data_IF_637454847186
#
_entry.id   IF_637454847186
#
_cell.length_a   1.000
_cell.length_b   1.000
_cell.length_c   1.000
_cell.angle_alpha   90.00
_cell.angle_beta   90.00
_cell.angle_gamma   90.00
#
_symmetry.space_group_name_H-M   'P 1'
#
loop_
_entity.id
_entity.type
_entity.pdbx_description
1 polymer ?
#
# COMPACT_ATOMS: atom_id res chain seq x y z
N UNK A 1 -6.93 18.07 -18.15
CA UNK A 1 -8.36 17.23 -17.19
C UNK A 1 -7.46 15.56 -16.67
N UNK A 2 -6.97 16.15 -15.72
CA UNK A 2 -5.84 15.04 -14.74
C UNK A 2 -7.42 14.17 -13.84
N UNK A 3 -7.68 12.90 -15.16
CA UNK A 3 -8.53 11.52 -14.98
C UNK A 3 -7.84 11.05 -13.24
N UNK A 4 -9.02 11.49 -12.52
CA UNK A 4 -8.72 10.48 -11.41
C UNK A 4 -8.49 9.17 -11.39
N UNK A 5 -7.71 8.53 -11.47
CA UNK A 5 -7.29 6.92 -11.81
C UNK A 5 -8.12 6.03 -10.37
N UNK A 6 -9.10 6.15 -10.49
CA UNK A 6 -10.18 5.20 -9.36
C UNK A 6 -9.52 4.26 -9.43
N UNK A 7 -8.81 3.39 -8.38
CA UNK A 7 -8.81 2.00 -7.21
C UNK A 7 -9.34 1.09 -7.52
N UNK A 8 -9.57 0.35 -8.72
CA UNK A 8 -10.26 -0.78 -9.44
C UNK A 8 -10.58 -1.62 -8.22
N UNK A 9 -11.11 -2.53 -8.17
CA UNK A 9 -11.39 -3.34 -6.65
C UNK A 9 -10.72 -4.55 -6.84
N UNK A 10 -10.06 -4.73 -7.80
CA UNK A 10 -9.46 -5.93 -8.09
C UNK A 10 -8.01 -5.07 -7.29
N UNK A 11 -7.14 -3.52 -7.56
CA UNK A 11 -6.72 -3.29 -7.03
C UNK A 11 -6.24 -3.16 -5.61
N UNK A 12 -7.74 -2.69 -4.91
CA UNK A 12 -7.84 -2.69 -3.80
C UNK A 12 -7.31 -3.83 -2.76
N UNK A 13 -8.29 -4.97 -3.39
CA UNK A 13 -8.18 -6.07 -2.79
C UNK A 13 -6.88 -6.66 -2.71
N UNK A 14 -5.86 -6.83 -3.78
CA UNK A 14 -4.10 -6.99 -3.83
C UNK A 14 -3.67 -6.02 -3.03
N UNK A 15 -4.12 -4.93 -2.93
CA UNK A 15 -3.38 -3.85 -1.94
C UNK A 15 -3.88 -4.23 -0.37
N UNK A 16 -4.96 -5.09 -0.39
CA UNK A 16 -4.92 -4.95 1.24
C UNK A 16 -4.58 -6.42 1.58
N UNK A 17 -4.55 -7.51 0.54
CA UNK A 17 -4.19 -8.67 0.95
C UNK A 17 -2.67 -8.92 1.07
N UNK A 18 -1.82 -7.94 0.39
CA UNK A 18 -0.35 -8.26 0.34
C UNK A 18 0.15 -6.57 1.32
N UNK A 19 -0.80 -5.48 1.92
CA UNK A 19 -0.38 -4.69 2.77
C UNK A 19 0.48 -5.09 4.23
N UNK A 20 -0.23 -6.44 4.75
CA UNK A 20 0.43 -6.85 6.19
C UNK A 20 1.80 -7.45 5.65
N UNK A 21 2.16 -7.86 4.34
CA UNK A 21 3.35 -8.46 3.78
C UNK A 21 4.12 -7.95 3.33
N UNK A 22 4.01 -7.08 2.62
CA UNK A 22 4.41 -6.33 1.83
C UNK A 22 4.89 -5.15 2.00
N UNK A 23 6.46 -4.22 2.07
CA UNK A 23 7.02 -3.70 2.28
C UNK A 23 6.02 -1.98 1.27
N UNK A 24 6.01 -0.99 1.35
CA UNK A 24 5.85 -0.12 0.69
C UNK A 24 6.24 0.13 -0.98
N UNK A 25 8.09 -0.29 -0.55
CA UNK A 25 8.51 -0.21 -1.69
C UNK A 25 7.91 -1.41 -2.66
N UNK A 26 8.06 -2.81 -2.54
CA UNK A 26 7.27 -3.90 -3.22
C UNK A 26 5.89 -3.54 -3.55
N UNK A 27 4.92 -3.09 -2.59
CA UNK A 27 3.93 -2.30 -3.51
C UNK A 27 3.93 -1.48 -4.36
N UNK A 28 5.27 -0.65 -4.20
CA UNK A 28 5.58 -0.07 -5.76
C UNK A 28 5.53 -0.73 -6.97
N UNK A 29 6.33 -1.82 -6.61
CA UNK A 29 6.94 -2.30 -7.78
C UNK A 29 5.75 -3.53 -8.52
N UNK A 30 4.63 -3.91 -7.68
CA UNK A 30 3.65 -4.66 -7.96
C UNK A 30 2.27 -3.12 -8.62
N UNK A 31 2.50 -1.93 -8.36
CA UNK A 31 1.68 -1.11 -9.03
C UNK A 31 2.25 -0.32 -9.95
N UNK A 32 2.74 -0.58 -10.99
CA UNK A 32 4.20 0.52 -11.49
C UNK A 32 3.14 1.61 -12.33
N UNK A 33 1.86 1.36 -12.16
CA UNK A 33 0.71 2.84 -12.71
C UNK A 33 0.65 3.77 -11.95
N UNK A 34 1.14 3.34 -10.32
CA UNK A 34 0.88 4.13 -9.13
C UNK A 34 1.41 4.56 -8.32
N UNK A 35 1.43 5.92 -8.41
CA UNK A 35 3.34 6.22 -7.76
C UNK A 35 3.31 5.95 -5.64
N UNK A 36 4.61 6.16 -5.36
CA UNK A 36 4.28 5.64 -3.87
C UNK A 36 3.55 6.38 -2.97
N UNK A 37 3.23 7.53 -3.31
CA UNK A 37 2.02 8.57 -3.17
C UNK A 37 0.63 8.28 -2.79
N UNK A 38 0.48 7.93 -4.02
CA UNK A 38 -0.79 7.18 -4.54
C UNK A 38 -1.19 5.88 -3.82
N UNK A 39 -0.28 5.03 -3.55
CA UNK A 39 -0.44 3.97 -2.76
C UNK A 39 -0.63 4.45 -1.24
N UNK A 40 0.02 5.65 -0.54
CA UNK A 40 0.21 6.17 0.66
C UNK A 40 -1.41 6.56 1.02
N UNK A 41 -1.26 7.56 0.21
CA UNK A 41 -2.93 7.97 -0.05
C UNK A 41 -4.08 7.13 0.32
N UNK A 42 -4.36 5.78 -0.61
CA UNK A 42 -4.98 5.11 -1.08
C UNK A 42 -5.00 4.60 0.58
N UNK A 43 -3.70 3.55 0.83
CA UNK A 43 -3.94 3.09 2.85
C UNK A 43 -4.45 4.31 3.39
N UNK A 44 -4.10 5.19 3.57
CA UNK A 44 -4.56 6.22 4.54
C UNK A 44 -5.83 6.24 5.00
N UNK A 45 -6.45 6.15 3.50
CA UNK A 45 -8.10 6.32 3.58
C UNK A 45 -8.52 5.06 3.51
N UNK A 46 -8.13 3.76 3.05
CA UNK A 46 -8.46 2.44 3.62
C UNK A 46 -8.37 2.17 5.10
N UNK A 47 -7.66 2.46 5.99
CA UNK A 47 -7.50 2.67 7.03
C UNK A 47 -8.56 3.70 7.89
N UNK A 48 -9.32 4.75 7.67
CA UNK A 48 -9.90 5.37 7.79
C UNK A 48 -10.98 4.66 7.54
N UNK A 49 -11.50 3.96 6.61
CA UNK A 49 -12.97 3.77 6.36
C UNK A 49 -12.90 2.43 7.23
N UNK A 50 -11.72 1.93 7.75
CA UNK A 50 -11.90 0.79 8.74
C UNK A 50 -12.02 -1.12 7.63
N UNK A 51 -11.71 -0.84 6.40
CA UNK A 51 -11.07 -1.24 5.52
C UNK A 51 -10.12 -1.87 6.10
N UNK A 52 -9.00 -1.34 6.06
CA UNK A 52 -7.38 -2.20 6.80
C UNK A 52 -7.52 -1.98 8.46
N UNK A 53 -8.30 -3.22 8.83
CA UNK A 53 -8.31 -3.33 10.42
C UNK A 53 -6.61 -3.76 11.34
N UNK A 54 -6.38 -4.52 10.69
CA UNK A 54 -4.82 -4.83 11.18
C UNK A 54 -3.93 -4.20 10.66
N UNK A 55 -2.70 -3.97 11.40
CA UNK A 55 -1.68 -3.22 11.52
C UNK A 55 -0.32 -4.26 10.44
N UNK A 56 0.52 -3.83 10.03
CA UNK A 56 1.73 -4.52 9.65
C UNK A 56 2.75 -5.52 10.31
N UNK A 57 2.38 -6.63 9.62
CA UNK A 57 3.52 -7.75 9.87
C UNK A 57 4.92 -7.07 10.88
N UNK A 58 5.08 -7.14 12.58
CA UNK A 58 6.67 -6.46 12.55
C UNK A 58 7.89 -7.07 12.31
N UNK A 59 8.12 -8.38 11.32
CA UNK A 59 8.86 -8.48 10.16
C UNK A 59 8.63 -7.75 8.72
N UNK A 60 7.45 -7.26 8.39
CA UNK A 60 7.21 -6.51 7.60
C UNK A 60 7.34 -5.13 7.49
N UNK A 61 7.61 -4.70 9.49
CA UNK A 61 7.93 -3.36 9.48
C UNK A 61 9.40 -3.26 9.29
N UNK A 62 10.09 -4.45 10.18
CA UNK A 62 11.47 -4.20 10.32
C UNK A 62 12.07 -4.44 9.09
N UNK A 63 11.41 -4.67 8.07
CA UNK A 63 11.97 -5.31 6.35
C UNK A 63 11.58 -3.48 5.83
N UNK A 64 10.45 -2.89 6.29
CA UNK A 64 10.88 -1.75 5.71
C UNK A 64 11.53 -0.51 6.49
N UNK A 65 11.71 -0.64 7.57
CA UNK A 65 12.79 0.04 8.04
C UNK A 65 14.44 -0.24 7.31
N UNK A 66 14.55 -1.72 7.14
CA UNK A 66 15.98 -1.93 6.75
C UNK A 66 16.28 -1.25 5.13
N UNK A 67 14.99 -1.53 4.13
CA UNK A 67 15.28 -0.59 3.06
C UNK A 67 14.56 0.60 2.72
N UNK A 68 14.68 1.77 4.12
CA UNK A 68 15.03 3.07 4.47
C UNK A 68 15.96 3.59 4.93
N UNK A 69 16.88 2.71 5.67
CA UNK A 69 18.35 2.85 6.83
C UNK A 69 19.58 2.99 4.95
N UNK A 70 19.17 2.65 4.06
CA UNK A 70 20.03 2.32 2.90
C UNK A 70 19.89 3.43 1.49
#
# INVERSE_FOLDING_TARGET
MARLKNWTYSEKKVLIENYNKLTIKELEALFPKRSRESINNKIKRLKRSGIIVEGKDTETIQRAYNQRSR
#
